data_IF_022263588183
#
_entry.id   IF_022263588183
#
_cell.length_a   1.000
_cell.length_b   1.000
_cell.length_c   1.000
_cell.angle_alpha   90.00
_cell.angle_beta   90.00
_cell.angle_gamma   90.00
#
_symmetry.space_group_name_H-M   'P 1'
#
loop_
_entity.id
_entity.type
_entity.pdbx_description
1 polymer ?
#
# COMPACT_ATOMS: atom_id res chain seq x y z
N UNK A 1 5.47 -11.47 -2.61
CA UNK A 1 4.07 -11.20 -1.90
C UNK A 1 3.87 -10.22 -1.13
N UNK A 2 3.27 -9.36 -1.29
CA UNK A 2 2.97 -8.35 -0.56
C UNK A 2 1.65 -8.36 -0.14
N UNK A 3 1.53 -7.38 1.20
CA UNK A 3 0.51 -7.07 2.20
C UNK A 3 0.25 -5.79 2.17
N UNK A 4 -1.49 -5.54 1.89
CA UNK A 4 -1.79 -4.11 1.87
C UNK A 4 -3.00 -4.21 3.30
N UNK A 5 -2.18 -2.87 3.96
CA UNK A 5 -2.34 -2.53 5.49
C UNK A 5 -3.49 -1.18 4.87
N UNK A 6 -4.56 -1.35 5.79
CA UNK A 6 -5.58 -0.60 5.37
C UNK A 6 -6.46 -0.05 6.49
N UNK A 7 -6.33 0.88 7.58
CA UNK A 7 -6.74 1.00 8.74
C UNK A 7 -7.15 2.49 8.82
N UNK A 8 -7.80 2.90 10.23
CA UNK A 8 -8.99 4.05 9.65
C UNK A 8 -8.27 5.37 9.99
N UNK A 9 -6.78 5.33 9.79
CA UNK A 9 -5.94 6.55 9.54
C UNK A 9 -5.80 6.54 8.04
N UNK A 10 -5.36 5.25 7.70
CA UNK A 10 -5.16 5.40 5.85
C UNK A 10 -6.34 5.52 5.42
N UNK A 11 -7.45 5.24 5.66
CA UNK A 11 -8.64 5.61 4.89
C UNK A 11 -9.15 7.16 5.03
N UNK A 12 -9.23 7.79 6.47
CA UNK A 12 -9.19 8.83 6.33
C UNK A 12 -8.33 10.00 5.75
N UNK A 13 -6.93 9.64 5.27
CA UNK A 13 -6.04 10.29 4.63
C UNK A 13 -6.60 9.88 2.75
N UNK A 14 -7.12 9.12 2.58
CA UNK A 14 -7.24 8.55 0.90
C UNK A 14 -6.02 7.46 0.78
N UNK A 15 -4.94 6.55 1.54
CA UNK A 15 -3.90 6.09 1.04
C UNK A 15 -3.98 4.82 1.83
N UNK A 16 -3.57 3.89 1.30
CA UNK A 16 -2.86 2.60 1.88
C UNK A 16 -1.40 2.36 2.12
N UNK A 17 -1.10 1.27 3.14
CA UNK A 17 0.13 0.90 3.00
C UNK A 17 0.60 -0.29 2.37
N UNK A 18 1.62 -0.57 1.51
CA UNK A 18 1.90 -1.85 1.19
C UNK A 18 3.25 -2.20 2.14
N UNK A 19 3.05 -3.64 2.59
CA UNK A 19 3.88 -4.34 3.30
C UNK A 19 4.50 -4.94 2.31
N UNK A 20 5.88 -5.53 2.19
CA UNK A 20 6.68 -6.05 1.67
C UNK A 20 6.78 -7.61 2.55
N UNK A 21 6.39 -8.52 2.65
CA UNK A 21 6.67 -9.72 3.61
C UNK A 21 7.38 -10.66 3.36
N UNK A 22 8.84 -10.58 2.44
CA UNK A 22 9.48 -11.33 2.12
C UNK A 22 10.99 -10.68 1.54
N UNK A 23 10.81 -9.45 1.36
CA UNK A 23 12.02 -8.63 1.03
C UNK A 23 12.06 -7.47 2.59
N UNK A 24 13.30 -6.86 3.02
CA UNK A 24 13.09 -6.01 3.85
C UNK A 24 13.27 -4.85 2.99
N UNK A 25 12.27 -4.86 2.17
CA UNK A 25 11.92 -3.14 1.63
C UNK A 25 10.68 -2.76 2.73
N UNK A 26 11.10 -1.43 2.47
CA UNK A 26 10.35 -0.16 3.24
C UNK A 26 9.03 -0.30 3.34
N UNK A 27 8.01 -0.38 4.38
CA UNK A 27 6.66 0.18 3.93
C UNK A 27 6.63 1.50 3.23
N UNK A 28 5.35 1.33 2.11
CA UNK A 28 5.04 2.20 1.04
C UNK A 28 3.80 2.77 1.10
N UNK A 29 3.64 3.99 1.77
CA UNK A 29 2.17 4.65 1.53
C UNK A 29 2.16 5.02 -0.02
N UNK A 30 0.67 4.55 -0.65
CA UNK A 30 0.35 4.91 -1.83
C UNK A 30 -1.09 5.38 -1.98
N UNK A 31 -1.40 6.47 -2.54
CA UNK A 31 -2.63 7.12 -2.84
C UNK A 31 -3.42 5.97 -3.13
N UNK A 32 -5.05 5.86 -2.37
CA UNK A 32 -5.89 4.99 -3.56
C UNK A 32 -5.97 5.46 -4.90
N UNK A 33 -6.03 6.26 -5.31
CA UNK A 33 -6.40 6.45 -6.77
C UNK A 33 -5.06 5.72 -7.65
N UNK A 34 -3.97 5.79 -6.86
CA UNK A 34 -2.85 5.15 -7.79
C UNK A 34 -2.69 3.95 -7.20
N UNK A 35 -3.39 3.42 -6.57
CA UNK A 35 -3.16 1.82 -5.67
C UNK A 35 -3.39 1.00 -6.83
N UNK A 36 -4.80 0.87 -8.04
CA UNK A 36 -4.67 -0.10 -8.79
C UNK A 36 -3.76 0.26 -9.94
N UNK A 37 -2.90 1.17 -10.47
CA UNK A 37 -1.87 1.18 -11.04
C UNK A 37 -0.58 0.82 -10.52
N UNK A 38 -0.48 0.53 -9.28
CA UNK A 38 0.54 0.51 -8.57
C UNK A 38 0.87 -1.25 -8.59
N UNK A 39 -0.28 -1.52 -8.27
CA UNK A 39 -0.73 -3.28 -8.23
C UNK A 39 -0.75 -3.56 -10.04
N UNK A 40 -1.00 -2.75 -10.50
CA UNK A 40 -0.95 -3.08 -11.88
C UNK A 40 0.64 -3.47 -12.58
N UNK A 41 1.26 -2.55 -11.84
CA UNK A 41 3.00 -2.54 -12.46
C UNK A 41 3.92 -3.30 -11.68
N UNK A 42 3.30 -3.99 -11.10
CA UNK A 42 3.74 -4.97 -9.74
C UNK A 42 4.48 -6.34 -10.30
#
# INVERSE_FOLDING_TARGET
>A
KIAIILAEDELQQSQVTIKYLREKREQQSVAFDQLAAFISAL
#
